data_IF_249021406735
#
_entry.id   IF_249021406735
#
_cell.length_a   1.000
_cell.length_b   1.000
_cell.length_c   1.000
_cell.angle_alpha   90.00
_cell.angle_beta   90.00
_cell.angle_gamma   90.00
#
_symmetry.space_group_name_H-M   'P 1'
#
loop_
_entity.id
_entity.type
_entity.pdbx_description
1 polymer ?
#
# COMPACT_ATOMS: atom_id res chain seq x y z
N UNK A 1 -12.76 56.41 12.54
CA UNK A 1 -13.10 54.64 12.56
C UNK A 1 -12.43 54.14 14.36
N UNK A 2 -13.23 53.40 15.26
CA UNK A 2 -12.91 53.36 15.73
C UNK A 2 -12.32 51.76 16.44
N UNK A 3 -10.66 52.51 17.05
CA UNK A 3 -10.34 51.10 18.08
C UNK A 3 -10.63 49.70 17.61
N UNK A 4 -12.38 49.78 19.27
CA UNK A 4 -12.99 48.27 18.69
C UNK A 4 -13.44 47.72 17.83
N UNK A 5 -13.86 48.42 16.92
CA UNK A 5 -14.46 47.89 15.68
C UNK A 5 -13.16 47.09 14.80
N UNK A 6 -11.85 47.80 15.08
CA UNK A 6 -10.92 46.91 14.26
C UNK A 6 -10.34 45.77 15.27
N UNK A 7 -10.79 45.54 16.40
CA UNK A 7 -10.21 44.59 17.16
C UNK A 7 -11.40 43.55 17.24
N UNK A 8 -12.70 44.05 17.17
CA UNK A 8 -13.33 42.84 16.44
C UNK A 8 -13.00 42.20 15.27
N UNK A 9 -12.67 42.87 14.34
CA UNK A 9 -12.92 42.63 13.02
C UNK A 9 -11.42 41.73 12.85
N UNK A 10 -10.32 41.99 13.95
CA UNK A 10 -8.96 40.94 14.07
C UNK A 10 -9.69 39.67 14.60
N UNK A 11 -10.12 39.78 15.30
CA UNK A 11 -10.75 38.27 16.39
C UNK A 11 -11.51 37.55 15.64
N UNK A 12 -12.47 38.30 15.10
CA UNK A 12 -13.55 37.34 13.95
C UNK A 12 -12.81 36.58 12.55
N UNK A 13 -11.67 37.34 12.48
CA UNK A 13 -10.35 36.70 11.21
C UNK A 13 -9.80 35.92 11.89
N UNK A 14 -9.29 36.51 13.25
CA UNK A 14 -8.49 34.91 13.82
C UNK A 14 -9.17 33.85 14.32
N UNK A 15 -10.87 33.82 14.72
CA UNK A 15 -11.63 32.94 14.51
C UNK A 15 -11.84 32.34 13.54
N UNK A 16 -12.24 32.86 12.63
CA UNK A 16 -12.24 32.31 11.07
C UNK A 16 -11.22 31.17 10.48
N UNK A 17 -9.68 31.99 10.78
CA UNK A 17 -8.74 31.01 10.41
C UNK A 17 -8.23 29.94 11.40
N UNK A 18 -8.52 30.50 12.43
CA UNK A 18 -8.37 29.22 13.47
C UNK A 18 -9.38 27.66 13.29
N UNK A 19 -10.85 27.88 12.83
CA UNK A 19 -11.73 27.16 12.40
C UNK A 19 -11.36 26.36 10.95
N UNK A 20 -10.99 26.81 10.05
CA UNK A 20 -10.75 26.38 8.94
C UNK A 20 -9.42 25.77 8.82
N UNK A 21 -8.23 25.62 9.86
CA UNK A 21 -7.47 25.35 10.23
C UNK A 21 -7.55 23.74 10.94
N UNK A 22 -8.57 24.13 11.92
CA UNK A 22 -9.04 22.65 12.99
C UNK A 22 -9.67 21.66 11.66
N UNK A 23 -10.50 22.34 10.42
CA UNK A 23 -11.79 21.64 9.87
C UNK A 23 -10.37 21.24 8.76
N UNK A 24 -9.29 21.82 8.35
CA UNK A 24 -8.68 21.17 7.17
C UNK A 24 -7.52 20.05 8.17
N UNK A 25 -7.50 19.97 9.42
CA UNK A 25 -6.86 18.92 10.16
C UNK A 25 -7.60 17.85 10.25
N UNK A 26 -8.75 18.41 10.30
CA UNK A 26 -9.82 17.32 10.60
C UNK A 26 -9.80 16.07 9.80
N UNK A 27 -10.05 16.80 8.58
CA UNK A 27 -9.70 16.04 6.81
C UNK A 27 -8.70 15.56 6.44
N UNK A 28 -7.28 15.50 6.65
CA UNK A 28 -5.92 15.17 6.67
C UNK A 28 -6.29 14.15 7.64
N UNK A 29 -6.82 14.16 9.19
CA UNK A 29 -6.75 13.09 10.14
C UNK A 29 -7.67 12.12 9.21
N UNK A 30 -8.84 12.02 9.31
CA UNK A 30 -9.82 11.21 8.74
C UNK A 30 -9.38 10.81 7.11
N UNK A 31 -8.87 11.14 6.49
CA UNK A 31 -8.25 10.56 5.10
C UNK A 31 -7.18 9.60 5.39
N UNK A 32 -5.91 10.41 6.19
CA UNK A 32 -5.44 9.36 6.64
C UNK A 32 -5.31 8.08 7.41
N UNK A 33 -6.46 8.29 8.25
CA UNK A 33 -7.47 6.89 8.91
C UNK A 33 -7.79 5.98 7.59
N UNK A 34 -8.11 6.94 6.90
CA UNK A 34 -8.99 5.63 5.70
C UNK A 34 -7.64 4.98 5.20
N UNK A 35 -6.59 5.91 4.61
CA UNK A 35 -5.43 5.02 4.05
C UNK A 35 -4.59 4.33 4.83
N UNK A 36 -4.75 4.26 5.97
CA UNK A 36 -3.95 2.90 7.11
C UNK A 36 -4.93 1.74 6.83
N UNK A 37 -6.23 1.96 7.02
CA UNK A 37 -7.52 1.19 6.72
C UNK A 37 -7.24 0.19 5.32
N UNK A 38 -7.37 1.03 3.78
CA UNK A 38 -6.80 0.80 3.12
C UNK A 38 -5.77 -0.24 2.89
N UNK A 39 -4.51 0.09 3.62
CA UNK A 39 -3.34 -0.95 3.50
C UNK A 39 -3.41 -2.00 4.25
N UNK A 40 -4.48 -1.91 5.49
CA UNK A 40 -4.84 -3.02 6.27
C UNK A 40 -5.71 -4.17 4.81
N UNK A 41 -6.51 -3.63 4.62
CA UNK A 41 -7.55 -4.65 3.56
C UNK A 41 -6.35 -5.42 2.31
N UNK A 42 -5.54 -4.00 1.54
CA UNK A 42 -4.86 -4.63 0.82
C UNK A 42 -3.92 -5.68 1.25
N UNK A 43 -3.10 -5.78 2.30
CA UNK A 43 -2.80 -7.01 3.18
C UNK A 43 -3.29 -8.65 3.31
N UNK A 44 -4.74 -8.10 3.69
CA UNK A 44 -5.69 -9.25 3.70
C UNK A 44 -5.42 -10.13 2.33
N UNK A 45 -5.73 -8.81 1.38
CA UNK A 45 -5.85 -9.56 0.18
C UNK A 45 -4.85 -10.15 -0.58
N UNK A 46 -3.25 -9.71 -0.30
CA UNK A 46 -2.11 -10.53 -0.61
C UNK A 46 -2.24 -11.69 0.22
N UNK A 47 -2.33 -11.75 1.44
CA UNK A 47 -2.18 -12.96 1.83
C UNK A 47 -3.44 -13.76 1.52
N UNK A 48 -4.47 -13.49 1.63
CA UNK A 48 -5.71 -14.51 0.95
C UNK A 48 -5.06 -15.11 -0.83
N UNK A 49 -5.19 -14.10 -1.65
CA UNK A 49 -4.24 -14.35 -2.95
C UNK A 49 -3.19 -15.54 -2.79
N UNK A 50 -2.22 -15.25 -1.78
CA UNK A 50 -0.99 -16.19 -1.75
C UNK A 50 -1.30 -17.60 -0.73
N UNK A 51 -2.59 -17.59 -0.29
CA UNK A 51 -2.96 -19.05 0.40
C UNK A 51 -3.89 -19.72 -0.79
N UNK A 52 -4.54 -18.92 -1.52
CA UNK A 52 -5.57 -19.31 -2.84
C UNK A 52 -4.58 -20.24 -3.73
N UNK A 53 -3.51 -19.46 -4.23
CA UNK A 53 -2.16 -19.60 -4.91
C UNK A 53 -1.78 -20.88 -4.57
N UNK A 54 -1.42 -21.29 -3.17
CA UNK A 54 -0.61 -22.66 -2.39
C UNK A 54 -1.75 -23.26 -2.70
N UNK A 55 -2.95 -23.41 -2.06
CA UNK A 55 -4.33 -24.08 -2.28
C UNK A 55 -4.45 -25.08 -3.70
N UNK A 56 -4.68 -23.74 -4.50
CA UNK A 56 -4.43 -24.48 -5.94
C UNK A 56 -3.41 -25.28 -6.82
N UNK A 57 -2.02 -24.60 -6.55
CA UNK A 57 -1.06 -25.30 -7.04
C UNK A 57 -0.67 -27.26 -5.93
N UNK A 58 -1.16 -27.02 -4.49
CA UNK A 58 -1.70 -28.07 -4.06
C UNK A 58 -2.53 -29.17 -5.01
N UNK A 59 -3.54 -29.05 -4.81
CA UNK A 59 -4.68 -29.54 -5.39
C UNK A 59 -4.22 -30.18 -6.96
N UNK A 60 -3.47 -29.27 -7.88
CA UNK A 60 -3.22 -29.92 -9.21
C UNK A 60 -1.84 -30.44 -9.04
N UNK A 61 -1.06 -30.77 -7.91
CA UNK A 61 -0.13 -31.23 -7.65
C UNK A 61 0.13 -33.10 -6.95
N UNK A 62 -1.47 -32.59 -6.55
CA UNK A 62 -1.59 -34.17 -6.13
C UNK A 62 -2.72 -34.18 -7.11
N UNK A 63 -3.11 -33.75 -8.30
CA UNK A 63 -4.04 -34.77 -8.89
C UNK A 63 -5.55 -34.47 -8.40
N UNK A 64 -6.02 -33.95 -7.36
CA UNK A 64 -6.96 -34.30 -6.89
C UNK A 64 -8.49 -33.00 -7.96
N UNK A 65 -9.40 -32.97 -7.89
CA UNK A 65 -9.88 -32.36 -8.51
C UNK A 65 -10.36 -30.91 -7.14
N UNK A 66 -10.22 -29.79 -7.87
CA UNK A 66 -10.59 -28.48 -7.41
C UNK A 66 -11.44 -28.25 -6.40
N UNK A 67 -11.96 -28.39 -5.54
CA UNK A 67 -12.56 -28.44 -4.22
C UNK A 67 -12.85 -26.72 -4.01
N UNK A 68 -14.05 -26.67 -4.79
CA UNK A 68 -14.68 -24.92 -5.20
C UNK A 68 -15.19 -24.62 -3.76
N UNK A 69 -15.16 -25.78 -2.71
CA UNK A 69 -15.56 -25.18 -1.69
C UNK A 69 -14.70 -25.09 -0.23
N UNK A 70 -13.37 -25.26 -0.78
CA UNK A 70 -12.17 -24.79 -0.10
C UNK A 70 -12.03 -23.44 -0.75
N UNK A 71 -12.04 -23.24 -1.72
CA UNK A 71 -11.54 -22.11 -2.94
C UNK A 71 -12.36 -20.86 -2.21
N UNK A 72 -13.86 -20.90 -2.44
CA UNK A 72 -14.85 -20.02 -2.24
C UNK A 72 -14.68 -19.25 -1.23
N UNK A 73 -13.83 -19.75 0.06
CA UNK A 73 -14.36 -18.55 1.25
C UNK A 73 -13.06 -17.94 0.85
N UNK A 74 -11.58 -18.00 0.80
CA UNK A 74 -10.80 -17.02 0.03
C UNK A 74 -11.38 -16.11 -0.97
N UNK A 75 -12.15 -16.49 -2.30
CA UNK A 75 -12.57 -15.59 -2.73
C UNK A 75 -13.26 -14.34 -2.58
N UNK A 76 -14.53 -14.98 -1.11
CA UNK A 76 -15.23 -14.26 -0.47
C UNK A 76 -14.42 -13.13 0.11
N UNK A 77 -13.16 -13.17 1.04
CA UNK A 77 -12.30 -12.88 1.76
C UNK A 77 -11.49 -11.68 0.55
N UNK A 78 -11.66 -12.02 -0.54
CA UNK A 78 -10.77 -10.65 -1.60
C UNK A 78 -11.51 -9.99 -1.53
N UNK A 79 -13.34 -9.80 -2.11
CA UNK A 79 -13.73 -9.75 -2.37
C UNK A 79 -14.45 -8.79 -1.52
N UNK A 80 -14.27 -9.20 -0.39
CA UNK A 80 -15.39 -8.59 0.71
C UNK A 80 -14.38 -7.34 0.60
N UNK A 81 -12.68 -7.23 1.12
CA UNK A 81 -11.89 -6.62 1.85
C UNK A 81 -11.63 -5.47 0.36
N UNK A 82 -12.11 -6.16 -0.96
CA UNK A 82 -12.17 -5.08 -2.32
C UNK A 82 -12.68 -3.71 -2.03
N UNK A 83 -14.35 -4.60 -1.40
CA UNK A 83 -15.07 -3.95 -1.57
C UNK A 83 -15.48 -3.08 -0.69
N UNK A 84 -14.79 -2.94 0.79
CA UNK A 84 -14.34 -2.15 1.11
C UNK A 84 -13.19 -1.23 1.33
N UNK A 85 -12.22 -1.34 0.72
CA UNK A 85 -11.23 -0.44 -0.68
C UNK A 85 -11.86 0.46 -1.07
N UNK A 86 -13.15 -0.08 -1.93
CA UNK A 86 -13.71 1.24 -2.82
C UNK A 86 -14.83 1.96 -1.92
N UNK A 87 -15.06 1.40 -1.08
CA UNK A 87 -16.17 2.17 0.05
C UNK A 87 -15.19 3.09 0.54
N UNK A 88 -13.86 2.81 1.42
CA UNK A 88 -12.70 3.78 2.53
C UNK A 88 -12.54 4.78 1.06
N UNK A 89 -12.10 4.41 -0.18
CA UNK A 89 -12.03 5.87 -1.46
C UNK A 89 -13.00 6.58 -1.34
N UNK A 90 -14.52 5.87 -1.73
CA UNK A 90 -15.01 7.05 -1.85
C UNK A 90 -15.80 8.10 -0.58
N UNK A 91 -15.37 7.54 0.57
CA UNK A 91 -15.30 8.22 1.74
C UNK A 91 -14.32 8.96 2.04
N UNK A 92 -13.03 9.14 1.31
CA UNK A 92 -12.16 9.86 0.95
C UNK A 92 -11.98 10.89 0.35
N UNK A 93 -12.79 10.66 -1.40
CA UNK A 93 -13.35 11.31 -1.96
C UNK A 93 -14.38 12.79 -1.15
N UNK A 94 -15.23 11.86 -0.77
CA UNK A 94 -16.16 12.75 -0.13
C UNK A 94 -15.96 13.95 1.18
N UNK A 95 -14.74 13.44 1.89
CA UNK A 95 -13.87 14.07 3.10
C UNK A 95 -13.71 15.08 2.02
N UNK A 96 -12.67 15.17 1.23
CA UNK A 96 -11.86 15.95 0.39
C UNK A 96 -12.95 17.08 0.00
N UNK A 97 -13.87 16.66 -0.81
CA UNK A 97 -15.01 17.50 -1.76
C UNK A 97 -15.37 18.80 -0.02
N UNK A 98 -16.30 17.63 0.64
CA UNK A 98 -16.62 18.58 1.39
C UNK A 98 -15.42 19.48 2.01
N UNK A 99 -13.99 19.51 1.90
CA UNK A 99 -13.27 20.58 2.16
C UNK A 99 -13.21 21.49 1.37
N UNK A 100 -13.30 20.85 0.15
CA UNK A 100 -13.49 21.96 -0.92
C UNK A 100 -14.50 22.90 -1.50
N UNK A 101 -15.62 22.20 -0.20
CA UNK A 101 -16.98 23.34 -0.66
C UNK A 101 -16.56 24.52 -0.03
N UNK A 102 -17.11 25.72 -0.94
CA UNK A 102 -16.61 26.88 -0.03
C UNK A 102 -17.61 27.33 0.64
N UNK A 103 -16.40 27.59 1.85
CA UNK A 103 -16.52 28.38 3.20
C UNK A 103 -16.79 29.90 2.67
N UNK A 104 -17.94 30.29 1.75
CA UNK A 104 -18.71 31.49 1.50
C UNK A 104 -17.98 32.21 2.83
N UNK A 105 -17.35 33.51 2.52
CA UNK A 105 -17.14 34.42 3.24
C UNK A 105 -15.55 34.49 3.42
N UNK A 106 -14.76 35.51 3.09
CA UNK A 106 -13.35 35.96 3.91
C UNK A 106 -12.64 36.28 2.98
N UNK A 107 -12.61 37.28 2.07
CA UNK A 107 -10.93 37.70 1.99
C UNK A 107 -9.61 36.96 1.34
N UNK A 108 -9.57 36.53 0.18
CA UNK A 108 -7.96 36.18 -0.36
C UNK A 108 -7.30 36.94 0.15
N UNK A 109 -5.78 36.10 0.71
CA UNK A 109 -4.88 36.55 0.66
C UNK A 109 -4.36 35.32 -0.19
N UNK A 110 -4.25 35.56 -1.32
CA UNK A 110 -2.65 35.21 -1.96
C UNK A 110 -1.66 35.55 -1.25
N UNK A 111 -1.08 34.52 -0.49
CA UNK A 111 0.42 34.51 -0.31
C UNK A 111 1.05 33.92 -1.19
N UNK A 112 0.97 34.26 -2.33
CA UNK A 112 1.82 34.21 -3.63
C UNK A 112 3.33 33.95 -3.28
N UNK A 113 3.89 32.92 -2.96
CA UNK A 113 5.20 31.96 -1.97
C UNK A 113 5.78 31.60 -4.06
N UNK A 114 5.81 33.25 -4.94
CA UNK A 114 6.57 32.61 -6.34
C UNK A 114 8.46 32.01 -5.73
N UNK A 115 8.68 30.34 -6.19
CA UNK A 115 9.15 29.95 -7.07
C UNK A 115 10.83 30.47 -6.38
N UNK A 116 11.43 29.29 -5.36
CA UNK A 116 13.01 29.58 -5.68
C UNK A 116 13.26 27.77 -6.55
N UNK A 117 13.27 27.33 -7.41
CA UNK A 117 13.80 26.77 -8.42
C UNK A 117 15.57 27.35 -8.10
N UNK A 118 16.15 26.07 -8.26
CA UNK A 118 17.51 25.94 -8.78
C UNK A 118 17.27 24.49 -9.06
N UNK A 119 17.05 24.63 -11.05
CA UNK A 119 17.19 23.38 -11.60
C UNK A 119 18.53 22.99 -11.53
N UNK A 120 19.30 22.08 -11.44
CA UNK A 120 20.06 20.86 -11.89
C UNK A 120 21.11 21.68 -12.09
N UNK A 121 22.33 20.54 -11.29
CA UNK A 121 23.36 20.07 -12.51
C UNK A 121 24.23 19.08 -11.37
N UNK A 122 24.52 17.77 -12.00
CA UNK A 122 25.92 16.95 -12.19
C UNK A 122 26.33 16.93 -11.46
N UNK A 123 27.46 15.75 -10.59
CA UNK A 123 28.39 15.39 -10.18
C UNK A 123 27.77 14.21 -10.02
N UNK A 124 27.94 13.02 -10.32
CA UNK A 124 28.65 11.87 -11.31
C UNK A 124 29.57 11.40 -9.68
N UNK A 125 29.80 10.50 -8.59
CA UNK A 125 30.57 10.03 -8.36
C UNK A 125 30.34 8.47 -8.07
N UNK A 126 30.21 7.18 -9.43
CA UNK A 126 30.24 6.07 -8.93
C UNK A 126 31.97 5.87 -8.45
N UNK A 127 31.92 3.86 -7.86
CA UNK A 127 33.00 3.29 -7.27
C UNK A 127 33.63 3.90 -6.02
N UNK A 128 33.91 2.83 -5.16
CA UNK A 128 33.49 1.40 -5.31
C UNK A 128 33.49 1.46 -3.55
N UNK A 129 33.38 -0.12 -3.10
CA UNK A 129 33.09 -0.39 -2.02
C UNK A 129 34.42 -0.97 -1.06
N UNK A 130 35.14 -0.75 -0.01
CA UNK A 130 35.72 -1.04 0.57
C UNK A 130 35.76 -2.16 0.86
N UNK A 131 36.18 -3.48 1.39
CA UNK A 131 36.26 -4.85 1.98
C UNK A 131 37.16 -5.01 3.04
N UNK A 132 37.09 -6.07 3.45
CA UNK A 132 38.68 -6.14 4.18
C UNK A 132 38.26 -5.93 5.74
N UNK A 133 38.12 -6.60 6.81
CA UNK A 133 38.71 -8.18 7.21
C UNK A 133 37.23 -9.06 7.85
N UNK A 134 37.30 -10.54 7.16
CA UNK A 134 38.12 -11.89 7.22
C UNK A 134 38.24 -12.47 8.69
N UNK A 135 37.15 -13.06 8.68
CA UNK A 135 38.01 -14.62 9.45
C UNK A 135 37.20 -15.62 9.18
N UNK A 136 37.89 -16.65 7.92
CA UNK A 136 37.56 -17.90 7.74
C UNK A 136 38.15 -18.42 8.70
N UNK A 137 38.24 -19.96 9.19
CA UNK A 137 37.85 -21.01 8.27
C UNK A 137 37.57 -21.97 9.68
N UNK A 138 36.62 -22.95 9.11
CA UNK A 138 36.82 -24.63 9.60
C UNK A 138 35.69 -25.02 9.09
N UNK A 139 35.97 -25.49 8.18
CA UNK A 139 36.10 -26.76 7.30
C UNK A 139 34.90 -28.21 7.73
N UNK A 140 34.58 -28.88 5.99
CA UNK A 140 34.27 -29.83 5.95
C UNK A 140 33.02 -29.97 4.75
N UNK A 141 32.95 -30.15 3.89
CA UNK A 141 32.19 -30.89 2.66
C UNK A 141 32.94 -32.08 2.53
N UNK A 142 32.13 -33.39 1.96
CA UNK A 142 30.74 -33.23 1.05
C UNK A 142 30.17 -34.21 1.24
N UNK A 143 29.24 -34.43 0.51
CA UNK A 143 28.24 -35.72 -0.48
C UNK A 143 27.69 -36.42 0.83
N UNK A 144 25.93 -36.59 0.27
CA UNK A 144 25.41 -37.22 -0.86
C UNK A 144 24.33 -36.89 -0.87
N UNK A 145 23.81 -36.64 -2.25
CA UNK A 145 22.03 -36.79 -2.83
C UNK A 145 21.71 -38.38 -2.99
N UNK A 146 21.08 -38.56 -2.23
CA UNK A 146 20.29 -39.87 -2.61
C UNK A 146 19.53 -39.83 -3.92
N UNK A 147 19.94 -40.24 -5.27
CA UNK A 147 19.36 -40.90 -6.60
C UNK A 147 17.88 -41.28 -6.14
N UNK A 148 17.03 -40.84 -6.32
CA UNK A 148 15.70 -41.65 -6.58
C UNK A 148 15.53 -42.41 -7.96
N UNK A 149 15.66 -43.49 -7.83
CA UNK A 149 15.81 -44.14 -9.25
C UNK A 149 14.11 -43.82 -9.76
N UNK A 150 13.48 -44.22 -10.56
CA UNK A 150 12.47 -43.90 -11.30
C UNK A 150 12.98 -45.26 -12.17
N UNK A 151 12.72 -45.95 -12.27
CA UNK A 151 12.50 -47.13 -12.99
C UNK A 151 10.98 -47.07 -14.04
N UNK A 152 11.44 -46.25 -15.17
CA UNK A 152 10.32 -46.44 -16.05
C UNK A 152 10.66 -48.11 -17.03
N UNK A 153 9.03 -49.14 -16.51
CA UNK A 153 8.98 -49.92 -17.20
C UNK A 153 8.41 -49.22 -18.45
N UNK A 154 9.14 -49.45 -19.41
CA UNK A 154 8.56 -49.46 -21.12
C UNK A 154 8.02 -50.63 -21.42
N UNK A 155 7.19 -51.33 -20.84
CA UNK A 155 6.84 -52.35 -21.71
C UNK A 155 5.80 -52.09 -22.75
N UNK A 156 6.62 -52.28 -24.02
CA UNK A 156 5.75 -52.58 -25.36
C UNK A 156 6.56 -53.53 -26.05
N UNK A 157 5.96 -54.17 -27.39
CA UNK A 157 4.78 -54.56 -27.43
C UNK A 157 4.80 -55.91 -28.16
N UNK A 158 3.43 -56.72 -27.91
CA UNK A 158 3.39 -58.06 -28.65
C UNK A 158 2.52 -58.11 -29.68
N UNK A 159 2.58 -57.97 -30.74
CA UNK A 159 1.55 -58.36 -32.22
C UNK A 159 1.76 -59.94 -32.08
N UNK A 160 0.16 -60.24 -31.83
CA UNK A 160 0.23 -61.58 -32.72
C UNK A 160 -1.41 -61.19 -33.05
#
# INVERSE_FOLDING_TARGET
MNLSENFESVKNFAMGAAQTATQKAKVLAAVAKANVSIYAEEDKIRKAEAQLGKLYYRDYAVGEEMDTAEYLPWCQKIDESKKLIAELKDYIDDVKAADEAPAASGTACEADFEDAEPKAEDAAAAETPCCCEASKEEEAAPAETPEIKIEVAADEPKAE
#
